data_IF_630769918691
#
_entry.id   IF_630769918691
#
_cell.length_a   1.000
_cell.length_b   1.000
_cell.length_c   1.000
_cell.angle_alpha   90.00
_cell.angle_beta   90.00
_cell.angle_gamma   90.00
#
_symmetry.space_group_name_H-M   'P 1'
#
loop_
_entity.id
_entity.type
_entity.pdbx_description
1 polymer ?
#
# COMPACT_ATOMS: atom_id res chain seq x y z
N UNK A 1 34.27 -23.52 13.65
CA UNK A 1 32.75 -23.87 12.60
C UNK A 1 32.41 -22.54 12.32
N UNK A 2 32.50 -21.77 11.43
CA UNK A 2 32.13 -20.62 10.52
C UNK A 2 30.86 -20.45 11.21
N UNK A 3 30.57 -19.29 12.23
CA UNK A 3 29.56 -19.33 12.94
C UNK A 3 28.72 -17.90 11.89
N UNK A 4 27.72 -18.55 11.25
CA UNK A 4 27.08 -18.15 10.03
C UNK A 4 25.87 -16.89 10.75
N UNK A 5 25.81 -15.95 10.53
CA UNK A 5 24.91 -14.66 10.78
C UNK A 5 23.09 -14.43 9.83
N UNK A 6 22.52 -14.91 9.90
CA UNK A 6 21.30 -14.98 9.14
C UNK A 6 20.77 -13.19 9.33
N UNK A 7 21.16 -12.68 8.57
CA UNK A 7 20.33 -11.44 8.38
C UNK A 7 18.90 -11.44 7.72
N UNK A 8 17.64 -11.15 8.48
CA UNK A 8 16.42 -11.09 7.26
C UNK A 8 16.23 -9.09 7.52
N UNK A 9 16.57 -8.31 6.80
CA UNK A 9 15.73 -7.05 6.95
C UNK A 9 14.27 -6.65 7.03
N UNK A 10 13.39 -6.02 7.32
CA UNK A 10 12.53 -5.51 7.48
C UNK A 10 12.40 -4.47 6.30
N UNK A 11 10.91 -4.95 5.63
CA UNK A 11 10.85 -4.34 4.39
C UNK A 11 10.56 -2.35 5.03
N UNK A 12 10.07 -2.37 5.51
CA UNK A 12 9.86 -0.90 5.78
C UNK A 12 9.73 -0.71 7.79
N UNK A 13 9.89 0.57 7.99
CA UNK A 13 9.88 1.24 9.13
C UNK A 13 9.55 2.75 9.19
N UNK A 14 8.62 2.92 10.23
CA UNK A 14 8.75 4.37 10.50
C UNK A 14 9.00 5.05 11.54
N UNK A 15 9.99 6.00 11.87
CA UNK A 15 10.33 6.83 12.73
C UNK A 15 10.09 8.22 12.73
N UNK A 16 10.40 8.72 13.88
CA UNK A 16 10.21 10.17 14.23
C UNK A 16 11.55 11.07 13.37
N UNK A 17 11.65 12.57 13.34
CA UNK A 17 13.32 12.97 12.83
C UNK A 17 13.99 13.07 13.88
N UNK A 18 14.88 12.70 13.97
CA UNK A 18 16.56 12.80 14.99
C UNK A 18 16.03 11.17 15.80
N UNK A 19 15.15 10.51 15.29
CA UNK A 19 15.40 9.05 16.21
C UNK A 19 17.02 8.39 15.33
N UNK A 20 17.69 7.46 16.20
CA UNK A 20 18.65 6.88 16.22
C UNK A 20 18.24 5.57 15.21
N UNK A 21 18.48 4.86 14.21
CA UNK A 21 18.00 3.29 13.62
C UNK A 21 19.38 3.03 13.86
N UNK A 22 18.52 1.69 14.87
CA UNK A 22 19.81 0.25 15.70
C UNK A 22 19.68 -1.06 14.36
N UNK A 23 20.44 -1.92 13.98
CA UNK A 23 20.44 -2.83 13.49
C UNK A 23 18.92 -3.43 14.43
N UNK A 24 18.73 -3.97 15.37
CA UNK A 24 17.33 -4.47 15.59
C UNK A 24 15.94 -3.98 15.13
N UNK A 25 15.91 -2.54 14.64
CA UNK A 25 14.75 -1.85 14.34
C UNK A 25 14.44 -1.92 12.87
N UNK A 26 15.81 -2.48 11.94
CA UNK A 26 15.91 -2.53 10.62
C UNK A 26 15.68 -4.39 10.20
N UNK A 27 16.32 -4.84 11.23
CA UNK A 27 16.47 -6.52 10.53
C UNK A 27 16.23 -7.15 11.86
N UNK A 28 16.11 -8.41 11.53
CA UNK A 28 16.31 -9.75 12.20
C UNK A 28 17.30 -10.64 12.32
N UNK A 29 17.98 -10.40 13.20
CA UNK A 29 19.34 -11.17 13.64
C UNK A 29 19.12 -12.72 14.10
N UNK A 30 19.72 -13.36 13.33
CA UNK A 30 20.19 -15.02 14.19
C UNK A 30 21.46 -14.91 14.18
N UNK A 31 22.30 -15.17 15.88
CA UNK A 31 23.44 -15.18 15.32
C UNK A 31 23.73 -16.00 16.70
N UNK A 32 24.50 -16.70 16.85
CA UNK A 32 25.48 -16.77 18.03
C UNK A 32 25.30 -16.31 19.50
N UNK A 33 25.17 -16.89 20.25
CA UNK A 33 24.55 -16.52 21.88
C UNK A 33 25.65 -14.99 22.16
N UNK A 34 26.17 -15.33 22.10
CA UNK A 34 27.82 -14.12 22.21
C UNK A 34 27.54 -13.08 21.64
N UNK A 35 27.29 -12.78 20.24
CA UNK A 35 27.37 -11.70 19.36
C UNK A 35 25.78 -11.32 19.30
N UNK A 36 24.94 -11.71 19.34
CA UNK A 36 23.52 -11.08 18.48
C UNK A 36 23.06 -10.35 19.87
N UNK A 37 23.34 -10.23 20.98
CA UNK A 37 23.12 -8.92 21.70
C UNK A 37 23.84 -7.56 21.42
N UNK A 38 25.05 -7.79 21.10
CA UNK A 38 26.09 -6.77 20.76
C UNK A 38 25.72 -6.13 19.32
N UNK A 39 25.27 -6.88 18.21
CA UNK A 39 24.90 -6.78 16.95
C UNK A 39 23.42 -6.17 16.61
N UNK A 40 22.31 -6.44 17.98
CA UNK A 40 21.20 -6.03 17.77
C UNK A 40 21.16 -4.26 18.03
N UNK A 41 22.06 -3.97 18.65
CA UNK A 41 22.13 -2.28 19.84
C UNK A 41 23.03 -1.61 18.94
N UNK A 42 23.66 -2.28 17.58
CA UNK A 42 24.88 -1.38 16.77
C UNK A 42 23.82 -0.18 16.08
N UNK A 43 24.15 1.38 16.37
CA UNK A 43 23.56 2.22 15.39
C UNK A 43 23.54 1.89 14.17
N UNK A 44 22.86 2.29 12.97
CA UNK A 44 23.17 2.21 11.82
C UNK A 44 23.90 3.25 10.87
N UNK A 45 22.59 4.43 11.15
CA UNK A 45 22.08 5.53 11.10
C UNK A 45 20.86 7.06 11.52
N UNK A 46 21.66 7.94 11.71
CA UNK A 46 20.49 8.80 12.49
C UNK A 46 19.96 9.62 11.70
N UNK A 47 18.51 9.90 11.66
CA UNK A 47 17.52 9.90 10.29
C UNK A 47 17.34 11.65 10.99
N UNK A 48 18.32 12.19 10.24
CA UNK A 48 17.76 13.89 9.59
C UNK A 48 16.57 14.16 9.42
N UNK A 49 16.53 15.47 9.68
CA UNK A 49 15.19 16.11 9.07
C UNK A 49 15.58 16.58 7.13
N UNK A 50 17.23 16.54 7.47
CA UNK A 50 18.04 17.00 6.25
C UNK A 50 17.64 15.90 5.03
N UNK A 51 17.01 14.90 5.53
CA UNK A 51 17.51 13.59 5.00
C UNK A 51 15.98 12.91 4.16
N UNK A 52 14.79 13.96 4.17
CA UNK A 52 13.76 13.90 3.16
C UNK A 52 12.85 13.12 4.17
N UNK A 53 11.85 12.70 3.25
CA UNK A 53 10.94 12.21 4.49
C UNK A 53 10.78 10.70 4.24
N UNK A 54 11.74 10.11 3.25
CA UNK A 54 12.37 8.89 3.04
C UNK A 54 13.55 8.20 2.84
N UNK A 55 14.32 7.33 3.51
CA UNK A 55 15.61 7.03 3.74
C UNK A 55 15.58 5.53 3.26
N UNK A 56 16.83 5.44 2.11
CA UNK A 56 16.68 3.97 1.80
C UNK A 56 18.04 3.25 2.83
N UNK A 57 17.94 2.19 3.42
CA UNK A 57 18.91 1.53 4.14
C UNK A 57 19.09 0.37 3.28
N UNK A 58 20.46 -0.10 3.00
CA UNK A 58 20.78 -1.05 1.79
C UNK A 58 21.53 -2.47 2.68
N UNK A 59 21.50 -3.37 2.30
CA UNK A 59 22.02 -4.47 2.72
C UNK A 59 24.01 -4.37 2.62
N UNK A 60 24.04 -3.86 1.73
CA UNK A 60 25.83 -3.42 2.01
C UNK A 60 26.79 -2.46 3.31
N UNK A 61 25.58 -1.32 3.66
CA UNK A 61 25.91 -0.62 4.32
C UNK A 61 25.50 -1.35 5.63
N UNK A 62 24.43 -2.14 5.92
CA UNK A 62 24.25 -3.11 7.23
C UNK A 62 25.24 -3.96 7.71
N UNK A 63 26.25 -4.86 6.08
CA UNK A 63 26.95 -5.84 6.17
C UNK A 63 28.42 -5.03 6.58
N UNK A 64 28.50 -4.36 5.97
CA UNK A 64 29.42 -3.53 6.15
C UNK A 64 29.76 -2.86 7.90
N UNK A 65 28.49 -2.12 8.50
CA UNK A 65 28.58 -1.73 9.84
C UNK A 65 28.54 -3.13 10.94
N UNK A 66 28.02 -4.24 10.91
CA UNK A 66 28.19 -5.72 11.15
C UNK A 66 30.08 -5.96 11.16
N UNK A 67 30.63 -5.90 10.18
CA UNK A 67 31.57 -6.64 9.60
C UNK A 67 32.71 -5.72 10.62
N UNK A 68 32.45 -4.61 10.69
CA UNK A 68 33.47 -3.99 11.73
C UNK A 68 33.47 -3.77 13.00
N UNK A 69 32.54 -4.36 13.58
CA UNK A 69 32.23 -5.01 15.17
C UNK A 69 32.69 -6.79 14.93
N UNK A 70 32.50 -7.47 13.54
CA UNK A 70 32.71 -8.67 13.68
C UNK A 70 33.73 -9.50 12.25
N UNK A 71 34.64 -9.17 12.25
CA UNK A 71 35.24 -8.99 10.54
C UNK A 71 35.24 -10.39 10.31
N UNK A 72 35.34 -11.68 11.25
CA UNK A 72 35.47 -12.99 10.52
C UNK A 72 33.98 -13.60 10.76
N UNK A 73 33.30 -13.08 11.05
CA UNK A 73 31.52 -13.24 10.55
C UNK A 73 30.97 -13.22 8.99
N UNK A 74 30.67 -14.74 8.74
CA UNK A 74 29.83 -14.86 7.25
C UNK A 74 28.50 -14.60 7.61
N UNK A 75 28.35 -13.61 7.05
CA UNK A 75 27.03 -13.38 6.90
C UNK A 75 26.15 -13.60 5.43
N UNK A 76 24.49 -14.30 5.80
CA UNK A 76 23.87 -15.06 4.96
C UNK A 76 22.27 -13.95 4.94
N UNK A 77 22.28 -12.90 3.95
CA UNK A 77 20.95 -12.16 3.65
C UNK A 77 19.89 -13.33 3.56
N UNK A 78 18.72 -13.01 4.16
CA UNK A 78 17.66 -13.47 3.61
C UNK A 78 16.81 -12.22 3.37
N UNK A 79 15.38 -12.34 2.60
CA UNK A 79 14.49 -11.56 2.49
C UNK A 79 14.79 -10.21 1.29
N UNK A 80 14.44 -9.27 1.86
CA UNK A 80 14.56 -8.00 1.37
C UNK A 80 15.94 -7.31 1.13
N UNK A 81 16.55 -7.01 -0.06
CA UNK A 81 17.82 -6.43 0.00
C UNK A 81 18.11 -5.02 0.62
N UNK A 82 16.94 -4.08 1.19
CA UNK A 82 17.07 -2.57 1.82
C UNK A 82 15.18 -2.98 2.41
N UNK A 83 15.69 -1.63 4.01
CA UNK A 83 14.99 -1.47 4.15
C UNK A 83 14.42 0.22 4.19
N UNK A 84 13.28 0.03 3.62
CA UNK A 84 12.55 1.57 3.80
C UNK A 84 12.61 2.23 4.89
N UNK A 85 12.69 3.59 5.03
CA UNK A 85 12.74 4.30 6.44
C UNK A 85 12.15 5.55 6.41
N UNK A 86 10.62 5.24 6.73
CA UNK A 86 9.92 7.08 6.39
C UNK A 86 10.24 7.66 7.87
N UNK A 87 10.24 8.79 6.96
CA UNK A 87 10.22 9.76 8.44
C UNK A 87 8.58 10.56 8.78
N UNK A 88 8.15 9.92 10.06
CA UNK A 88 7.11 10.77 10.24
C UNK A 88 7.18 12.13 9.76
N UNK A 89 6.20 12.68 9.05
CA UNK A 89 5.80 13.60 8.77
C UNK A 89 4.35 14.27 9.74
N UNK A 90 4.69 15.13 9.90
CA UNK A 90 3.64 15.84 10.74
C UNK A 90 2.29 15.74 9.97
N UNK A 91 1.08 15.18 10.76
CA UNK A 91 -0.22 15.06 10.25
C UNK A 91 -0.66 16.18 9.84
N UNK A 92 -1.01 16.03 8.58
CA UNK A 92 -1.58 17.80 7.86
C UNK A 92 -2.84 16.89 8.03
N UNK A 93 -3.67 18.41 8.85
CA UNK A 93 -5.16 18.19 9.08
C UNK A 93 -5.37 19.16 7.47
N UNK A 94 -6.16 17.88 6.54
CA UNK A 94 -7.42 18.47 5.42
C UNK A 94 -8.08 19.60 6.29
N UNK A 95 -8.46 20.46 5.34
CA UNK A 95 -9.62 21.29 5.92
C UNK A 95 -10.88 20.58 5.36
N UNK A 96 -12.00 20.48 6.77
CA UNK A 96 -13.09 19.93 6.68
C UNK A 96 -13.91 20.32 4.83
N UNK A 97 -13.84 21.80 5.05
CA UNK A 97 -14.23 22.19 3.44
C UNK A 97 -13.50 21.40 2.35
N UNK A 98 -12.38 21.62 2.22
CA UNK A 98 -11.80 20.67 0.99
C UNK A 98 -12.26 19.20 0.88
N UNK A 99 -12.04 18.66 1.84
CA UNK A 99 -13.32 17.22 2.02
C UNK A 99 -14.92 17.03 1.55
N UNK A 100 -15.63 18.41 2.23
CA UNK A 100 -16.78 18.82 1.81
C UNK A 100 -16.66 18.98 0.02
N UNK A 101 -15.90 19.48 -0.25
CA UNK A 101 -15.90 19.99 -2.06
C UNK A 101 -15.82 18.78 -2.60
N UNK A 102 -14.69 18.01 -2.36
CA UNK A 102 -14.15 16.61 -3.17
C UNK A 102 -15.19 15.63 -2.60
N UNK A 103 -15.85 15.59 -2.10
CA UNK A 103 -17.54 14.70 -1.69
C UNK A 103 -18.34 15.14 -2.93
N UNK A 104 -18.92 16.49 -3.02
CA UNK A 104 -19.54 17.03 -3.47
C UNK A 104 -19.41 16.80 -5.38
N UNK A 105 -17.90 16.82 -5.51
CA UNK A 105 -17.78 16.38 -7.14
C UNK A 105 -17.88 15.19 -7.33
N UNK A 106 -17.04 14.17 -6.21
CA UNK A 106 -17.17 12.89 -6.85
C UNK A 106 -18.78 12.32 -6.12
N UNK A 107 -19.53 12.96 -5.90
CA UNK A 107 -21.16 12.55 -6.01
C UNK A 107 -21.87 13.08 -6.90
N UNK A 108 -21.19 14.05 -7.62
CA UNK A 108 -21.92 14.47 -8.64
C UNK A 108 -21.52 14.02 -10.03
N UNK A 109 -20.44 13.44 -10.16
CA UNK A 109 -19.09 12.82 -11.08
C UNK A 109 -19.78 11.62 -10.99
N UNK A 110 -20.11 10.97 -9.83
CA UNK A 110 -20.60 9.68 -9.98
C UNK A 110 -22.21 9.56 -10.63
N UNK A 111 -22.99 10.47 -9.89
CA UNK A 111 -24.38 10.78 -10.41
C UNK A 111 -24.69 11.11 -12.04
N UNK A 112 -23.76 11.51 -12.50
CA UNK A 112 -23.94 11.99 -14.03
C UNK A 112 -22.96 10.76 -15.32
N UNK A 113 -22.22 10.14 -14.35
CA UNK A 113 -21.67 8.63 -14.82
C UNK A 113 -23.23 7.94 -14.64
N UNK A 114 -23.70 7.47 -13.43
CA UNK A 114 -24.59 6.70 -13.39
C UNK A 114 -25.88 7.26 -14.59
N UNK A 115 -26.20 8.34 -14.66
CA UNK A 115 -27.09 8.71 -15.87
C UNK A 115 -26.90 8.48 -17.10
N UNK A 116 -25.71 9.04 -17.17
CA UNK A 116 -25.33 8.39 -19.04
C UNK A 116 -24.96 7.29 -19.41
N UNK A 117 -24.76 6.24 -18.43
CA UNK A 117 -24.85 4.65 -18.80
C UNK A 117 -26.06 4.03 -19.03
N UNK A 118 -26.70 4.78 -17.91
CA UNK A 118 -28.61 4.43 -18.24
C UNK A 118 -28.84 4.75 -19.39
N UNK A 119 -28.54 5.82 -19.97
CA UNK A 119 -28.76 6.69 -21.27
C UNK A 119 -28.66 5.91 -22.68
N UNK A 120 -27.01 5.57 -22.33
CA UNK A 120 -25.93 5.08 -23.47
C UNK A 120 -26.62 3.40 -23.18
N UNK A 121 -27.65 2.79 -22.61
CA UNK A 121 -27.66 1.08 -22.65
C UNK A 121 -28.96 1.13 -22.59
N UNK A 122 -29.97 2.40 -23.27
CA UNK A 122 -31.22 2.43 -22.64
C UNK A 122 -32.20 1.78 -21.44
N UNK A 123 -31.75 1.76 -20.66
CA UNK A 123 -32.21 1.08 -19.28
C UNK A 123 -33.50 1.21 -19.42
N UNK A 124 -33.96 2.15 -19.81
CA UNK A 124 -35.56 2.13 -19.98
C UNK A 124 -36.19 1.28 -21.44
N UNK A 125 -35.61 1.07 -21.79
CA UNK A 125 -36.10 0.94 -23.26
C UNK A 125 -36.15 -0.93 -23.15
N UNK A 126 -34.94 -0.87 -22.18
CA UNK A 126 -34.88 -2.78 -21.66
C UNK A 126 -35.92 -3.09 -20.92
N UNK A 127 -36.08 -2.22 -19.87
CA UNK A 127 -36.78 -2.51 -19.05
C UNK A 127 -38.53 -2.94 -19.59
N UNK A 128 -38.89 -1.56 -20.28
CA UNK A 128 -40.11 -1.75 -20.54
C UNK A 128 -40.46 -2.95 -21.85
N UNK A 129 -39.58 -3.13 -22.43
CA UNK A 129 -39.66 -4.79 -23.67
C UNK A 129 -39.28 -5.73 -22.77
N UNK A 130 -38.49 -5.77 -21.96
CA UNK A 130 -38.61 -6.97 -20.83
C UNK A 130 -39.98 -7.03 -19.93
N UNK A 131 -40.62 -6.07 -19.54
CA UNK A 131 -41.68 -6.00 -18.86
C UNK A 131 -43.20 -6.32 -19.77
N UNK A 132 -42.91 -5.88 -20.91
CA UNK A 132 -43.72 -6.25 -22.16
C UNK A 132 -43.90 -7.70 -22.49
N UNK A 133 -42.29 -8.33 -23.13
CA UNK A 133 -42.66 -9.68 -22.90
C UNK A 133 -43.21 -10.37 -21.97
N UNK A 134 -43.08 -9.91 -20.54
CA UNK A 134 -43.88 -10.82 -19.17
C UNK A 134 -45.41 -10.48 -19.11
N UNK A 135 -45.93 -9.39 -19.46
CA UNK A 135 -46.96 -9.11 -19.14
C UNK A 135 -47.95 -9.01 -20.44
N UNK A 136 -47.57 -8.67 -21.53
CA UNK A 136 -48.38 -7.84 -22.76
C UNK A 136 -48.90 -6.95 -22.83
N UNK A 137 -48.13 -6.09 -21.45
CA UNK A 137 -48.78 -4.53 -21.06
C UNK A 137 -47.80 -3.58 -21.59
N UNK A 138 -47.73 -2.68 -22.26
CA UNK A 138 -47.02 -1.54 -22.57
C UNK A 138 -47.26 -0.27 -21.87
N UNK A 139 -45.99 -0.73 -20.67
CA UNK A 139 -46.19 0.54 -19.40
C UNK A 139 -44.96 1.23 -19.78
N UNK A 140 -44.78 2.38 -19.45
CA UNK A 140 -43.68 3.25 -19.64
C UNK A 140 -42.83 3.30 -18.70
N UNK A 141 -43.26 2.97 -17.40
CA UNK A 141 -42.68 2.52 -16.01
C UNK A 141 -43.39 1.75 -15.39
N UNK A 142 -42.29 0.81 -15.39
CA UNK A 142 -42.65 -1.06 -14.77
C UNK A 142 -41.91 -0.70 -13.45
N UNK A 143 -42.53 -0.12 -12.50
CA UNK A 143 -42.05 0.04 -11.26
C UNK A 143 -41.74 -1.52 -10.50
N UNK A 144 -42.77 -2.56 -10.87
CA UNK A 144 -41.91 -3.72 -10.48
C UNK A 144 -40.67 -4.29 -10.73
N UNK A 145 -40.39 -3.85 -11.89
CA UNK A 145 -38.65 -4.17 -12.40
C UNK A 145 -37.86 -3.15 -11.58
N UNK A 146 -38.07 -2.13 -11.31
CA UNK A 146 -37.31 -0.35 -11.14
C UNK A 146 -36.98 -0.74 -9.41
N UNK A 147 -38.29 -1.11 -8.79
CA UNK A 147 -37.78 -1.91 -7.35
C UNK A 147 -36.45 -2.19 -7.02
N UNK A 148 -36.99 -3.72 -7.51
CA UNK A 148 -35.84 -4.76 -7.71
C UNK A 148 -34.28 -4.33 -8.02
N UNK A 149 -34.69 -3.59 -8.86
CA UNK A 149 -33.13 -3.00 -9.75
C UNK A 149 -32.33 -1.73 -9.37
N UNK A 150 -33.17 -1.22 -8.48
CA UNK A 150 -32.44 -0.35 -7.38
C UNK A 150 -31.93 -0.90 -6.73
N UNK A 151 -32.57 -1.42 -5.64
CA UNK A 151 -32.40 -2.35 -4.66
C UNK A 151 -31.24 -3.62 -4.79
N UNK A 152 -31.33 -4.48 -5.90
CA UNK A 152 -30.04 -5.20 -6.46
C UNK A 152 -29.07 -4.44 -6.61
N UNK A 153 -28.90 -2.96 -6.79
CA UNK A 153 -27.68 -2.18 -7.58
C UNK A 153 -27.54 -2.10 -6.13
N UNK A 154 -27.98 -1.12 -5.18
CA UNK A 154 -27.48 -0.44 -4.24
C UNK A 154 -26.99 -1.57 -3.37
N UNK A 155 -27.31 -3.28 -3.25
CA UNK A 155 -27.24 -4.27 -2.42
C UNK A 155 -25.88 -4.58 -3.03
N UNK A 156 -25.84 -4.76 -4.60
CA UNK A 156 -24.35 -5.25 -5.13
C UNK A 156 -23.15 -4.68 -5.11
N UNK A 157 -24.04 -2.92 -4.53
CA UNK A 157 -22.77 -1.85 -4.56
C UNK A 157 -22.05 -1.98 -2.91
N UNK A 158 -22.72 -2.63 -1.98
CA UNK A 158 -22.62 -2.71 -0.88
C UNK A 158 -21.59 -4.16 -0.35
N UNK A 159 -22.27 -5.32 -0.84
CA UNK A 159 -21.33 -6.56 -0.93
C UNK A 159 -19.91 -6.66 -2.08
N UNK A 160 -19.81 -6.15 -3.28
CA UNK A 160 -19.00 -5.59 -4.08
C UNK A 160 -17.94 -4.87 -3.22
N UNK A 161 -17.99 -3.80 -2.67
CA UNK A 161 -17.07 -3.06 -1.71
C UNK A 161 -16.87 -3.72 0.09
N UNK A 162 -17.28 -4.67 -0.34
CA UNK A 162 -17.29 -5.51 1.64
C UNK A 162 -17.79 -4.84 3.02
N UNK A 163 -18.09 -3.62 2.40
CA UNK A 163 -18.70 -2.61 3.48
C UNK A 163 -19.39 -3.17 4.63
N UNK A 164 -20.39 -3.82 4.11
CA UNK A 164 -21.32 -4.23 5.44
C UNK A 164 -21.32 -5.52 5.83
N UNK A 165 -20.38 -6.76 5.92
CA UNK A 165 -20.25 -7.74 6.47
C UNK A 165 -18.80 -7.82 7.41
N UNK A 166 -18.80 -7.35 7.92
CA UNK A 166 -17.33 -7.64 8.70
C UNK A 166 -16.79 -9.10 8.99
N UNK A 167 -17.73 -9.80 8.77
CA UNK A 167 -17.65 -11.24 8.93
C UNK A 167 -17.10 -11.79 7.50
N UNK A 168 -15.82 -12.07 7.34
CA UNK A 168 -15.38 -12.82 6.19
C UNK A 168 -15.77 -14.02 5.64
N UNK A 169 -16.82 -14.21 5.10
CA UNK A 169 -17.10 -15.33 4.44
C UNK A 169 -15.55 -16.02 3.08
N UNK A 170 -15.04 -15.09 2.72
CA UNK A 170 -14.24 -15.25 1.69
C UNK A 170 -12.90 -14.89 2.49
N UNK A 171 -11.67 -15.70 2.83
CA UNK A 171 -10.38 -15.22 3.15
C UNK A 171 -9.93 -14.39 2.01
N UNK A 172 -9.97 -14.19 0.61
CA UNK A 172 -9.49 -13.32 -0.60
C UNK A 172 -9.53 -12.24 -0.37
N UNK A 173 -8.50 -11.30 -0.65
CA UNK A 173 -8.48 -10.09 -0.76
C UNK A 173 -9.30 -9.17 -1.69
N UNK A 174 -9.94 -8.55 -1.63
CA UNK A 174 -11.14 -8.02 -2.56
C UNK A 174 -9.95 -7.28 -3.52
N UNK A 175 -10.57 -6.77 -4.77
CA UNK A 175 -9.87 -6.36 -6.05
C UNK A 175 -9.13 -4.82 -5.75
N UNK A 176 -9.69 -4.26 -5.46
CA UNK A 176 -9.59 -3.09 -4.64
C UNK A 176 -8.54 -2.78 -3.53
N UNK A 177 -8.14 -4.30 -2.53
CA UNK A 177 -7.46 -4.25 -1.89
C UNK A 177 -5.98 -4.87 -2.68
N UNK A 178 -6.14 -5.52 -3.53
CA UNK A 178 -5.21 -5.94 -4.52
C UNK A 178 -4.71 -4.61 -5.07
N UNK A 179 -5.37 -4.26 -5.68
CA UNK A 179 -4.74 -3.05 -6.59
C UNK A 179 -4.01 -2.00 -5.99
N UNK A 180 -4.40 -1.98 -4.70
CA UNK A 180 -3.76 -1.00 -3.29
C UNK A 180 -2.57 -1.40 -3.07
N UNK A 181 -2.64 -3.02 -2.85
CA UNK A 181 -1.54 -3.48 -2.85
C UNK A 181 0.10 -3.56 -3.82
N UNK A 182 -0.77 -3.55 -5.24
CA UNK A 182 0.15 -3.39 -6.00
C UNK A 182 0.75 -1.89 -6.09
N UNK A 183 -0.53 -1.35 -6.21
CA UNK A 183 0.13 0.51 -6.38
C UNK A 183 1.58 0.51 -5.18
N UNK A 184 1.34 0.04 -4.00
CA UNK A 184 2.13 0.07 -3.03
C UNK A 184 3.08 -0.21 -3.04
N UNK A 185 3.54 -2.15 -3.89
CA UNK A 185 4.27 -2.58 -3.74
C UNK A 185 5.06 -1.80 -5.40
N UNK A 186 4.64 -0.93 -6.44
CA UNK A 186 5.30 0.08 -7.51
C UNK A 186 6.10 0.87 -7.01
N UNK A 187 5.25 1.93 -5.61
CA UNK A 187 6.11 2.76 -4.79
C UNK A 187 7.10 2.88 -4.47
N UNK A 188 7.07 1.44 -3.59
CA UNK A 188 8.19 0.69 -2.56
C UNK A 188 9.62 0.88 -3.44
N UNK A 189 9.19 -0.13 -4.67
CA UNK A 189 10.30 -0.12 -5.65
C UNK A 189 10.77 0.65 -6.40
N UNK A 190 9.98 2.18 -6.18
CA UNK A 190 10.27 3.32 -7.22
C UNK A 190 11.30 4.05 -6.40
N UNK A 191 10.48 4.27 -4.93
CA UNK A 191 11.44 4.39 -3.94
C UNK A 191 12.98 4.07 -3.47
N UNK A 192 13.01 2.66 -3.74
CA UNK A 192 13.84 1.57 -3.33
C UNK A 192 15.21 1.56 -4.65
N UNK A 193 14.35 2.24 -6.28
CA UNK A 193 15.64 2.16 -7.45
C UNK A 193 15.92 3.37 -7.07
N UNK A 194 15.09 5.32 -6.75
CA UNK A 194 15.64 6.62 -6.46
C UNK A 194 16.67 7.22 -5.50
N UNK A 195 15.61 6.60 -4.35
CA UNK A 195 16.25 7.15 -3.47
C UNK A 195 17.63 6.22 -2.71
N UNK A 196 17.44 4.72 -3.31
CA UNK A 196 19.62 4.34 -3.01
C UNK A 196 20.17 5.06 -3.36
N UNK A 197 21.36 5.49 -3.42
CA UNK A 197 22.53 5.82 -3.39
C UNK A 197 23.56 5.40 -4.12
N UNK A 198 23.60 3.92 -3.72
CA UNK A 198 24.18 3.19 -4.47
C UNK A 198 23.91 2.45 -6.08
N UNK A 199 22.80 3.17 -6.01
CA UNK A 199 21.93 2.83 -7.82
C UNK A 199 22.29 4.14 -8.91
N UNK A 200 22.25 4.96 -8.55
CA UNK A 200 22.63 5.91 -9.29
C UNK A 200 24.79 6.20 -8.59
N UNK A 201 25.37 5.56 -9.80
CA UNK A 201 26.70 6.10 -9.58
C UNK A 201 27.16 6.75 -10.89
N UNK A 202 26.96 8.42 -10.51
CA UNK A 202 27.77 9.51 -11.49
C UNK A 202 28.97 8.88 -12.00
N UNK A 203 29.62 8.69 -12.89
CA UNK A 203 30.75 8.98 -13.39
C UNK A 203 31.00 10.11 -14.61
N UNK A 204 31.74 11.10 -13.67
CA UNK A 204 31.90 11.96 -14.57
C UNK A 204 33.26 11.93 -15.25
N UNK A 205 33.07 11.89 -16.42
CA UNK A 205 34.19 11.61 -17.45
C UNK A 205 34.97 12.46 -17.01
N UNK A 206 36.59 11.99 -16.91
CA UNK A 206 37.85 12.91 -16.66
C UNK A 206 37.59 14.36 -17.97
#
# INVERSE_FOLDING_TARGET
MDETIYLRLRHRIRVNPGFTVKLSHIAQIHAPSGIQETLLDTPVQTISKADGNTVVIDMMKIISSIKKKVPDAAISPVGPAATIVEVAAKKRYLPILFFMLIWILLFLGSALGIINFHEDVDMRAAQEKIYYLITGIRDNTPLMFQIPYTLGLGAGMVIFFNHAFKKKFNEEPSPLEVEIFNYQQDIDHYILLNENKENMKHFDHP
#
